data_IF_415326275293
#
_entry.id   IF_415326275293
#
_cell.length_a   1.000
_cell.length_b   1.000
_cell.length_c   1.000
_cell.angle_alpha   90.00
_cell.angle_beta   90.00
_cell.angle_gamma   90.00
#
_symmetry.space_group_name_H-M   'P 1'
#
loop_
_entity.id
_entity.type
_entity.pdbx_description
1 polymer ?
#
# COMPACT_ATOMS: atom_id res chain seq x y z
N UNK A 1 -8.13 -39.43 15.17
CA UNK A 1 -7.35 -38.91 15.65
C UNK A 1 -6.82 -38.09 14.57
N UNK A 2 -6.97 -36.58 15.11
CA UNK A 2 -6.14 -35.44 15.15
C UNK A 2 -6.37 -34.87 13.71
N UNK A 3 -7.00 -33.67 13.09
CA UNK A 3 -6.92 -32.82 11.69
C UNK A 3 -5.83 -32.10 11.67
N UNK A 4 -5.24 -32.62 10.36
CA UNK A 4 -3.46 -32.28 10.36
C UNK A 4 -4.68 -30.47 9.75
N UNK A 5 -4.58 -29.69 10.71
CA UNK A 5 -4.63 -28.49 10.01
C UNK A 5 -3.55 -27.33 9.09
N UNK A 6 -3.65 -27.84 8.02
CA UNK A 6 -2.11 -26.70 6.77
C UNK A 6 -2.88 -25.67 7.24
N UNK A 7 -1.94 -25.49 8.22
CA UNK A 7 -1.87 -23.87 7.86
C UNK A 7 -1.28 -23.24 6.10
N UNK A 8 -2.10 -23.26 5.65
CA UNK A 8 -1.91 -21.82 4.40
C UNK A 8 -0.54 -20.71 4.58
N UNK A 9 0.61 -20.64 4.52
CA UNK A 9 1.45 -19.45 4.04
C UNK A 9 0.45 -18.64 4.17
N UNK A 10 0.28 -17.90 4.59
CA UNK A 10 -0.56 -16.27 4.96
C UNK A 10 0.43 -15.59 3.67
N UNK A 11 0.69 -15.49 2.81
CA UNK A 11 1.64 -15.44 1.56
C UNK A 11 1.53 -13.37 1.74
N UNK A 12 1.84 -13.06 3.25
CA UNK A 12 2.00 -11.69 2.83
C UNK A 12 3.38 -10.72 1.95
N UNK A 13 3.91 -11.96 1.68
CA UNK A 13 5.33 -12.22 1.25
C UNK A 13 5.21 -10.75 0.37
N UNK A 14 4.64 -9.93 -0.66
CA UNK A 14 4.96 -9.35 -1.26
C UNK A 14 4.15 -8.35 -1.91
N UNK A 15 3.95 -7.03 -2.50
CA UNK A 15 3.09 -6.34 -2.66
C UNK A 15 3.66 -5.14 -3.94
N UNK A 16 3.01 -5.21 -4.84
CA UNK A 16 3.11 -4.08 -5.99
C UNK A 16 2.39 -3.28 -5.91
N UNK A 17 3.15 -1.63 -5.53
CA UNK A 17 2.23 -0.40 -5.53
C UNK A 17 2.56 0.07 -6.99
N UNK A 18 1.72 0.84 -7.77
CA UNK A 18 1.79 1.56 -8.65
C UNK A 18 1.34 2.83 -8.59
N UNK A 19 2.77 3.53 -8.59
CA UNK A 19 2.29 5.16 -7.94
C UNK A 19 1.88 6.24 -9.13
N UNK A 20 1.95 5.64 -9.94
CA UNK A 20 1.70 6.27 -11.25
C UNK A 20 0.35 6.50 -11.27
N UNK A 21 -0.32 4.92 -11.29
CA UNK A 21 -2.05 5.10 -11.09
C UNK A 21 -2.29 5.48 -10.30
N UNK A 22 -1.71 5.92 -8.99
CA UNK A 22 -2.20 6.27 -7.46
C UNK A 22 -2.28 7.77 -7.93
N UNK A 23 -1.28 8.35 -8.22
CA UNK A 23 -1.02 9.65 -8.80
C UNK A 23 -2.38 10.45 -9.82
N UNK A 24 -2.72 9.05 -10.54
CA UNK A 24 -3.69 9.73 -11.69
C UNK A 24 -4.63 8.97 -11.30
N UNK A 25 -5.34 8.27 -10.34
CA UNK A 25 -6.23 8.43 -9.27
C UNK A 25 -6.55 9.34 -8.35
N UNK A 26 -5.36 10.08 -8.04
CA UNK A 26 -5.43 11.12 -6.91
C UNK A 26 -5.80 12.76 -7.53
N UNK A 27 -5.18 12.96 -8.47
CA UNK A 27 -5.89 13.56 -9.62
C UNK A 27 -7.01 13.91 -10.12
N UNK A 28 -7.62 12.75 -11.10
CA UNK A 28 -8.74 12.48 -11.41
C UNK A 28 -9.96 12.48 -9.55
N UNK A 29 -9.68 13.43 -9.08
CA UNK A 29 -10.80 14.04 -8.07
C UNK A 29 -11.07 12.85 -7.62
N UNK A 30 -10.93 12.45 -6.77
CA UNK A 30 -11.30 11.69 -5.45
C UNK A 30 -12.85 10.45 -6.10
N UNK A 31 -12.73 9.68 -6.29
CA UNK A 31 -13.42 8.36 -7.08
C UNK A 31 -14.47 8.51 -6.08
N UNK A 32 -15.68 9.49 -7.14
CA UNK A 32 -17.10 9.54 -6.89
C UNK A 32 -17.93 8.17 -5.79
N UNK A 33 -17.63 7.78 -5.16
CA UNK A 33 -18.29 6.14 -5.21
C UNK A 33 -17.83 5.85 -3.66
N UNK A 34 -17.71 6.79 -2.23
CA UNK A 34 -17.85 6.36 -1.26
C UNK A 34 -19.45 7.45 -1.19
N UNK A 35 -19.38 8.73 -1.80
CA UNK A 35 -21.04 9.64 -2.06
C UNK A 35 -21.78 8.75 -2.83
N UNK A 36 -21.44 7.75 -3.82
CA UNK A 36 -23.11 7.64 -5.27
C UNK A 36 -23.86 6.53 -4.35
N UNK A 37 -23.27 5.52 -3.28
CA UNK A 37 -24.08 4.59 -2.83
C UNK A 37 -24.50 4.77 -1.77
N UNK A 38 -24.26 6.36 -0.87
CA UNK A 38 -25.22 6.34 -0.06
C UNK A 38 -26.28 7.63 -0.39
N UNK A 39 -26.43 7.63 -1.63
CA UNK A 39 -27.28 8.90 -2.05
C UNK A 39 -28.60 8.09 -2.05
N UNK A 40 -28.62 6.57 -2.11
CA UNK A 40 -29.99 5.49 -2.05
C UNK A 40 -29.83 3.86 -1.49
N UNK A 41 -29.46 4.14 -0.31
CA UNK A 41 -30.20 3.26 0.77
C UNK A 41 -31.63 2.60 1.30
N UNK A 42 -32.01 2.54 0.58
CA UNK A 42 -33.83 1.95 0.93
C UNK A 42 -33.52 1.38 2.10
N UNK A 43 -34.47 1.58 3.17
CA UNK A 43 -34.61 0.93 4.38
C UNK A 43 -35.20 -0.40 3.65
N UNK A 44 -34.74 -1.58 4.63
CA UNK A 44 -35.20 -2.87 5.05
C UNK A 44 -34.39 -3.83 3.78
N UNK A 45 -33.43 -4.23 5.36
CA UNK A 45 -33.36 -5.97 5.22
C UNK A 45 -32.26 -6.59 3.97
N UNK A 46 -31.86 -6.11 3.13
CA UNK A 46 -31.12 -7.23 2.30
C UNK A 46 -29.57 -7.04 2.80
N UNK A 47 -29.23 -8.60 3.17
CA UNK A 47 -27.43 -8.40 3.40
C UNK A 47 -26.90 -8.49 2.60
N UNK A 48 -26.16 -7.48 1.34
CA UNK A 48 -25.64 -7.19 0.14
C UNK A 48 -24.15 -8.28 0.83
N UNK A 49 -24.49 -9.57 0.31
CA UNK A 49 -22.74 -10.15 -0.02
C UNK A 49 -21.91 -9.73 -0.37
N UNK A 50 -21.34 -8.44 0.40
CA UNK A 50 -20.05 -8.82 0.78
C UNK A 50 -19.00 -8.44 -0.25
N UNK A 51 -18.40 -7.23 -0.88
CA UNK A 51 -17.23 -6.75 -1.37
C UNK A 51 -15.47 -7.34 -0.84
N UNK A 52 -16.21 -8.67 -0.85
CA UNK A 52 -14.93 -9.34 -0.15
C UNK A 52 -14.04 -10.67 -0.18
N UNK A 53 -13.98 -10.19 -1.61
CA UNK A 53 -12.93 -10.86 -2.42
C UNK A 53 -11.50 -9.79 -2.65
N UNK A 54 -11.91 -8.74 -3.27
CA UNK A 54 -10.96 -7.38 -3.30
C UNK A 54 -10.31 -6.72 -2.84
N UNK A 55 -11.13 -6.57 -1.00
CA UNK A 55 -10.65 -5.91 -0.04
C UNK A 55 -9.72 -7.07 0.82
N UNK A 56 -9.49 -8.19 0.06
CA UNK A 56 -9.16 -8.86 1.82
C UNK A 56 -6.99 -8.72 0.92
N UNK A 57 -7.05 -8.48 -0.46
CA UNK A 57 -5.62 -8.41 -0.96
C UNK A 57 -4.91 -7.58 -0.12
N UNK A 58 -3.63 -8.05 0.64
CA UNK A 58 -2.94 -7.14 1.44
C UNK A 58 -2.65 -5.55 0.24
N UNK A 59 -2.71 -5.97 -0.95
CA UNK A 59 -2.28 -4.93 -1.90
C UNK A 59 -3.54 -3.50 -1.90
N UNK A 60 -4.57 -4.18 -2.25
CA UNK A 60 -6.04 -3.48 -2.33
C UNK A 60 -6.26 -2.72 -1.05
N UNK A 61 -5.82 -3.05 0.36
CA UNK A 61 -5.96 -2.47 1.74
C UNK A 61 -4.54 -1.13 1.91
N UNK A 62 -3.36 -1.50 1.03
CA UNK A 62 -2.35 -0.76 1.18
C UNK A 62 -2.75 0.55 0.02
N UNK A 63 -3.27 -0.19 -1.34
CA UNK A 63 -4.13 1.45 -1.66
C UNK A 63 -5.05 2.13 -1.72
N UNK A 64 -5.99 1.66 -0.46
CA UNK A 64 -7.05 2.07 0.45
C UNK A 64 -6.54 3.14 1.19
N UNK A 65 -5.58 2.79 1.96
CA UNK A 65 -4.70 3.49 3.02
C UNK A 65 -4.10 4.63 2.21
N UNK A 66 -3.35 4.27 1.34
CA UNK A 66 -2.23 5.15 0.69
C UNK A 66 -3.54 6.43 -0.07
N UNK A 67 -4.36 6.07 -0.67
CA UNK A 67 -5.58 7.22 -1.06
C UNK A 67 -6.07 8.00 0.49
N UNK A 68 -5.60 7.60 1.60
CA UNK A 68 -6.20 8.73 2.65
C UNK A 68 -5.48 9.41 3.10
N UNK A 69 -3.69 9.12 2.93
CA UNK A 69 -2.39 9.60 3.72
C UNK A 69 -1.56 9.72 3.22
N UNK A 70 -1.66 9.72 1.49
CA UNK A 70 -0.86 10.12 0.84
C UNK A 70 -1.31 11.44 0.17
N UNK A 71 -0.42 12.13 -0.11
CA UNK A 71 -1.35 13.84 -0.62
C UNK A 71 -0.18 13.96 -2.07
N UNK A 72 -0.97 14.15 -3.21
CA UNK A 72 -0.26 14.85 -4.48
C UNK A 72 0.22 15.84 -4.15
N UNK A 73 0.22 17.35 -2.72
CA UNK A 73 0.50 18.67 -2.68
C UNK A 73 1.76 18.11 -1.71
N UNK A 74 2.37 16.83 -1.65
CA UNK A 74 3.42 16.59 -0.87
C UNK A 74 4.62 16.53 -1.65
N UNK A 75 5.79 16.23 -1.40
CA UNK A 75 7.21 15.97 -2.32
C UNK A 75 7.09 14.52 -2.17
N UNK A 76 7.79 13.72 -2.72
CA UNK A 76 7.45 12.10 -3.26
C UNK A 76 7.80 11.27 -2.03
N UNK A 77 9.38 11.95 -1.69
CA UNK A 77 9.74 11.62 -0.47
C UNK A 77 9.30 11.12 0.72
N UNK A 78 8.56 12.14 1.20
CA UNK A 78 7.26 12.02 2.40
C UNK A 78 6.25 11.10 1.70
N UNK A 79 5.61 11.24 0.52
CA UNK A 79 4.42 10.15 0.27
C UNK A 79 5.12 8.81 0.27
N UNK A 80 6.32 8.46 -0.18
CA UNK A 80 7.24 6.92 -0.47
C UNK A 80 7.59 6.76 1.20
N UNK A 81 7.99 7.86 2.16
CA UNK A 81 8.07 7.15 3.65
C UNK A 81 6.83 7.17 4.31
N UNK A 82 6.15 7.39 3.86
CA UNK A 82 4.58 7.36 4.32
C UNK A 82 3.97 5.51 3.74
N UNK A 83 4.07 5.85 2.73
CA UNK A 83 3.83 4.61 2.02
C UNK A 83 4.53 2.86 2.53
N UNK A 84 5.69 3.28 2.60
CA UNK A 84 6.75 2.36 3.45
C UNK A 84 5.88 1.60 4.93
N UNK A 85 5.74 2.57 5.45
CA UNK A 85 5.58 2.83 6.99
C UNK A 85 3.39 1.96 6.79
N UNK A 86 3.20 2.56 6.04
CA UNK A 86 1.60 1.73 6.00
C UNK A 86 1.91 0.35 5.57
N UNK A 87 2.96 0.05 4.30
CA UNK A 87 3.29 -1.59 4.27
C UNK A 87 3.85 -2.12 5.54
N UNK A 88 4.51 -1.74 6.10
CA UNK A 88 5.13 -2.30 7.50
C UNK A 88 3.89 -2.48 8.46
N UNK A 89 2.93 -1.65 8.89
CA UNK A 89 2.07 -1.59 9.67
C UNK A 89 1.13 -2.75 9.48
N UNK A 90 0.55 -3.15 7.91
CA UNK A 90 0.13 -4.58 7.02
C UNK A 90 1.03 -5.80 7.41
N UNK A 91 2.06 -5.92 7.71
CA UNK A 91 2.99 -7.31 7.99
C UNK A 91 3.07 -7.28 6.73
N UNK A 92 3.58 -6.36 5.40
CA UNK A 92 4.19 -6.36 4.18
C UNK A 92 5.85 -6.20 4.23
N UNK A 93 6.47 -7.76 3.93
CA UNK A 93 7.56 -8.03 4.33
C UNK A 93 8.47 -7.43 2.83
N UNK A 94 7.90 -7.16 1.52
CA UNK A 94 8.46 -6.66 0.62
C UNK A 94 7.36 -6.03 -0.27
N UNK A 95 7.88 -4.76 -0.36
CA UNK A 95 6.91 -3.72 -1.17
C UNK A 95 7.94 -3.33 -2.33
N UNK A 96 7.34 -3.63 -3.64
CA UNK A 96 7.98 -2.94 -5.13
C UNK A 96 6.96 -1.78 -5.13
N UNK A 97 7.66 -0.48 -5.39
CA UNK A 97 7.03 0.88 -6.21
C UNK A 97 7.40 1.00 -7.30
N UNK A 98 6.04 1.25 -8.45
CA UNK A 98 6.57 1.73 -9.94
C UNK A 98 5.96 3.28 -9.70
N UNK A 99 6.93 3.79 -10.27
CA UNK A 99 7.33 5.40 -9.88
C UNK A 99 6.93 5.61 -11.52
N UNK A 100 6.59 6.91 -11.70
CA UNK A 100 6.23 7.75 -12.98
C UNK A 100 7.57 8.21 -13.03
N UNK A 101 8.54 8.52 -12.36
CA UNK A 101 10.06 9.29 -12.52
C UNK A 101 10.91 8.23 -11.18
N UNK A 102 12.15 7.97 -11.92
CA UNK A 102 13.21 7.69 -10.45
C UNK A 102 13.31 8.65 -9.66
N UNK A 103 13.55 8.08 -8.85
CA UNK A 103 13.95 9.06 -6.90
C UNK A 103 15.56 9.02 -7.72
N UNK A 104 15.54 10.97 -7.16
CA UNK A 104 17.42 10.99 -7.36
C UNK A 104 17.87 10.56 -6.08
N UNK A 105 19.29 10.03 -6.12
CA UNK A 105 20.10 9.81 -5.10
C UNK A 105 19.89 10.85 -4.21
N UNK A 106 19.74 11.60 -3.72
CA UNK A 106 19.53 12.63 -2.59
C UNK A 106 18.22 12.03 -2.03
N UNK A 107 17.09 11.97 -2.86
CA UNK A 107 15.54 11.51 -2.32
C UNK A 107 16.00 9.85 -1.40
N UNK A 108 16.55 9.38 -2.42
CA UNK A 108 16.56 7.99 -1.78
C UNK A 108 17.33 8.02 -0.17
N UNK A 109 18.75 8.75 -0.29
CA UNK A 109 18.77 8.77 1.10
C UNK A 109 18.13 9.65 2.24
N UNK A 110 17.56 10.69 2.07
CA UNK A 110 16.61 10.94 3.07
C UNK A 110 15.75 9.91 3.33
N UNK A 111 15.15 9.67 2.38
CA UNK A 111 14.49 8.19 2.56
C UNK A 111 14.82 7.20 3.25
N UNK A 112 15.87 6.63 3.60
CA UNK A 112 17.21 5.64 3.91
C UNK A 112 17.26 6.12 5.47
N UNK A 113 17.31 7.46 5.32
CA UNK A 113 17.41 8.50 7.07
C UNK A 113 16.42 7.80 7.79
N UNK A 114 15.56 7.92 7.00
CA UNK A 114 13.82 7.73 8.25
C UNK A 114 14.04 6.24 8.70
N UNK A 115 14.39 5.33 8.73
CA UNK A 115 14.18 4.37 9.16
C UNK A 115 15.91 3.38 8.91
N UNK A 116 15.19 2.12 9.94
CA UNK A 116 16.67 1.41 10.53
C UNK A 116 17.41 1.04 9.46
N UNK A 117 19.01 0.43 9.88
CA UNK A 117 20.08 0.10 8.77
C UNK A 117 19.53 -0.95 7.97
N UNK A 118 18.52 -1.54 8.78
CA UNK A 118 18.52 -3.41 8.10
C UNK A 118 17.45 -3.11 7.41
N UNK A 119 16.57 -2.40 6.96
CA UNK A 119 15.88 -1.84 5.89
C UNK A 119 16.57 -1.73 4.63
N UNK A 120 16.93 -2.64 3.62
CA UNK A 120 17.33 -2.24 2.18
C UNK A 120 16.08 -1.52 1.40
N UNK A 121 16.86 -0.84 0.64
CA UNK A 121 16.26 -0.02 -0.18
C UNK A 121 17.03 -0.40 -1.41
N UNK A 122 16.59 -0.08 -3.06
CA UNK A 122 17.15 -0.35 -3.83
C UNK A 122 16.76 -0.01 -4.99
N UNK A 123 16.54 1.23 -5.92
CA UNK A 123 16.05 1.45 -7.09
C UNK A 123 16.83 0.75 -8.40
N UNK A 124 15.88 0.39 -9.17
CA UNK A 124 15.90 0.16 -10.56
C UNK A 124 15.15 0.89 -11.33
N UNK A 125 15.80 1.92 -12.03
CA UNK A 125 15.03 2.60 -13.02
C UNK A 125 13.64 3.24 -12.35
N UNK A 126 12.60 3.30 -12.38
CA UNK A 126 11.59 3.79 -12.14
C UNK A 126 11.07 2.63 -11.13
N UNK A 127 12.02 1.26 -10.51
CA UNK A 127 10.89 0.52 -9.79
C UNK A 127 11.88 0.78 -8.49
N UNK A 128 10.88 1.20 -7.84
CA UNK A 128 11.67 1.08 -6.14
C UNK A 128 11.55 0.25 -5.73
N UNK A 129 12.02 -0.71 -4.54
CA UNK A 129 12.37 -1.85 -4.30
C UNK A 129 12.84 -1.90 -2.72
N UNK A 130 11.91 -2.52 -2.06
CA UNK A 130 11.99 -2.23 0.07
C UNK A 130 11.46 -3.59 0.24
N UNK A 131 12.74 -3.77 0.95
CA UNK A 131 12.41 -5.22 1.90
C UNK A 131 12.38 -4.42 3.46
N UNK A 132 11.56 -5.02 3.94
CA UNK A 132 10.83 -4.81 5.21
C UNK A 132 11.18 -5.88 6.21
N UNK A 133 11.36 -7.14 5.72
CA UNK A 133 11.28 -8.26 6.74
C UNK A 133 12.32 -8.83 7.65
N UNK A 134 13.75 -7.25 7.61
CA UNK A 134 14.49 -7.04 8.34
C UNK A 134 14.41 -6.18 9.37
N UNK A 135 13.15 -5.78 9.55
CA UNK A 135 12.91 -4.20 10.50
C UNK A 135 12.29 -4.67 11.69
N UNK A 136 13.02 -4.40 12.19
CA UNK A 136 12.37 -4.80 14.09
C UNK A 136 10.40 -4.46 14.14
N UNK A 137 9.42 -4.84 14.70
CA UNK A 137 8.33 -4.76 15.07
C UNK A 137 8.53 -4.01 16.15
N UNK A 138 8.16 -2.64 16.12
CA UNK A 138 7.94 -1.63 17.28
C UNK A 138 6.65 -1.95 17.56
#
# INVERSE_FOLDING_TARGET
MSGERVSAPQCSGKVCFDYTEFLAASCKKHWSFVDAIYGVMPIFGMVVKSQTELERTPQAQLTALALQVLSTQLNDETNIIRLIKLAKQRGITVLDIQLPYPLEAAQLRTIKQKFPAEMALSQKDECLSVNLSQMPND
#
